data_IF_369412071022
#
_entry.id   IF_369412071022
#
_cell.length_a   1.000
_cell.length_b   1.000
_cell.length_c   1.000
_cell.angle_alpha   90.00
_cell.angle_beta   90.00
_cell.angle_gamma   90.00
#
_symmetry.space_group_name_H-M   'P 1'
#
loop_
_entity.id
_entity.type
_entity.pdbx_description
1 polymer ?
#
# COMPACT_ATOMS: atom_id res chain seq x y z
N UNK A 1 77.45 -5.73 2.31
CA UNK A 1 76.31 -4.73 2.91
C UNK A 1 75.21 -5.10 2.38
N UNK A 2 74.06 -5.78 3.46
CA UNK A 2 72.54 -6.01 3.53
C UNK A 2 71.88 -4.95 3.37
N UNK A 3 71.33 -4.62 2.60
CA UNK A 3 69.33 -3.46 2.77
C UNK A 3 68.31 -4.25 3.46
N UNK A 4 68.61 -4.21 4.50
CA UNK A 4 67.17 -4.87 5.09
C UNK A 4 66.38 -3.90 5.06
N UNK A 5 65.50 -4.10 3.88
CA UNK A 5 64.27 -3.84 3.67
C UNK A 5 63.03 -4.03 4.46
N UNK A 6 62.71 -3.50 5.33
CA UNK A 6 61.36 -3.84 6.14
C UNK A 6 60.03 -3.65 5.39
N UNK A 7 59.66 -4.80 4.67
CA UNK A 7 57.86 -4.57 4.10
C UNK A 7 57.32 -4.99 5.43
N UNK A 8 56.31 -4.20 5.79
CA UNK A 8 55.09 -4.11 6.62
C UNK A 8 53.83 -4.33 4.99
N UNK A 9 52.85 -5.61 5.55
CA UNK A 9 51.91 -5.78 5.01
C UNK A 9 51.14 -6.26 5.92
N UNK A 10 49.37 -5.75 5.59
CA UNK A 10 48.06 -6.07 6.35
C UNK A 10 47.13 -6.59 5.07
N UNK A 11 47.04 -7.48 5.21
CA UNK A 11 45.83 -8.28 4.54
C UNK A 11 44.38 -6.99 4.76
N UNK A 12 43.46 -6.56 4.09
CA UNK A 12 42.62 -5.46 4.55
C UNK A 12 41.52 -6.63 5.05
N UNK A 13 41.09 -5.88 6.11
CA UNK A 13 39.44 -6.76 6.90
C UNK A 13 39.08 -5.56 7.23
N UNK A 14 37.93 -5.72 6.57
CA UNK A 14 36.26 -5.46 6.39
C UNK A 14 36.18 -4.56 8.08
N UNK A 15 35.71 -3.33 8.19
CA UNK A 15 35.11 -2.74 9.61
C UNK A 15 33.56 -3.54 9.78
N UNK A 16 33.78 -4.01 10.91
CA UNK A 16 32.64 -4.65 11.55
C UNK A 16 31.71 -3.38 12.13
N UNK A 17 30.64 -3.67 11.11
CA UNK A 17 29.44 -2.61 11.37
C UNK A 17 28.67 -3.33 12.69
N UNK A 18 28.72 -2.52 14.26
CA UNK A 18 28.27 -2.94 15.12
C UNK A 18 27.22 -2.34 15.19
N UNK A 19 25.90 -2.42 15.10
CA UNK A 19 24.71 -2.10 15.39
C UNK A 19 24.18 -1.84 16.88
N UNK A 20 24.63 -0.91 17.59
CA UNK A 20 24.24 -0.44 18.98
C UNK A 20 22.87 -1.00 19.32
N UNK A 21 22.69 -1.55 20.47
CA UNK A 21 21.82 -1.93 21.37
C UNK A 21 21.73 -2.80 22.24
N UNK A 22 21.45 -2.58 23.78
CA UNK A 22 21.26 -3.54 24.80
C UNK A 22 22.58 -3.89 25.70
N UNK A 23 22.20 -3.01 26.68
CA UNK A 23 23.43 -3.08 28.47
C UNK A 23 23.17 -4.52 28.76
N UNK A 24 23.50 -5.60 29.22
CA UNK A 24 23.85 -6.35 30.28
C UNK A 24 25.21 -6.71 30.29
N UNK A 25 25.83 -6.13 31.77
CA UNK A 25 26.76 -7.14 32.25
C UNK A 25 26.09 -8.24 33.27
N UNK A 26 27.43 -8.46 33.39
CA UNK A 26 27.68 -9.92 34.24
C UNK A 26 29.00 -10.18 34.15
N UNK A 27 29.80 -10.08 35.39
CA UNK A 27 31.14 -10.22 35.81
C UNK A 27 31.73 -11.47 35.41
N UNK A 28 33.13 -11.74 35.21
CA UNK A 28 34.35 -13.02 35.77
C UNK A 28 35.67 -12.22 35.70
N UNK A 29 36.30 -11.65 37.14
CA UNK A 29 37.55 -11.79 36.91
C UNK A 29 37.82 -13.21 37.02
N UNK A 30 38.86 -13.50 35.92
CA UNK A 30 39.84 -14.45 36.51
C UNK A 30 41.44 -14.04 35.69
N UNK A 31 42.12 -13.92 36.85
CA UNK A 31 43.76 -13.18 36.42
C UNK A 31 44.35 -14.27 35.16
N UNK A 32 44.94 -13.43 34.69
CA UNK A 32 46.26 -13.90 33.52
C UNK A 32 45.87 -12.74 32.58
N UNK A 33 47.63 -11.87 32.85
CA UNK A 33 47.94 -10.98 32.16
C UNK A 33 47.67 -10.85 30.74
N UNK A 34 46.74 -9.88 30.60
CA UNK A 34 46.67 -9.48 29.66
C UNK A 34 47.18 -8.07 29.65
N UNK A 35 48.31 -7.90 28.82
CA UNK A 35 49.01 -6.81 28.35
C UNK A 35 47.89 -6.26 27.48
N UNK A 36 47.05 -5.58 28.35
CA UNK A 36 46.02 -4.18 27.64
C UNK A 36 47.23 -3.48 26.36
N UNK A 37 47.45 -4.15 25.39
CA UNK A 37 48.19 -3.14 24.33
C UNK A 37 48.13 -1.47 24.38
N UNK A 38 48.88 -0.86 25.54
CA UNK A 38 49.01 0.56 25.84
C UNK A 38 49.10 0.80 24.58
N UNK A 39 48.59 1.99 23.30
CA UNK A 39 48.26 2.23 22.15
C UNK A 39 49.63 3.44 22.51
N UNK A 40 50.70 3.01 21.53
CA UNK A 40 51.85 4.08 22.01
C UNK A 40 51.81 5.83 21.62
N UNK A 41 51.02 6.09 21.45
CA UNK A 41 49.90 7.58 21.54
C UNK A 41 49.63 8.01 22.93
N UNK A 42 49.77 7.15 23.95
CA UNK A 42 49.14 7.12 25.01
C UNK A 42 50.41 6.83 26.43
N UNK A 43 51.41 6.40 25.94
CA UNK A 43 52.12 5.66 26.64
C UNK A 43 53.25 7.11 27.25
N UNK A 44 53.48 7.10 28.91
CA UNK A 44 53.95 8.73 29.64
C UNK A 44 55.36 8.49 29.51
N UNK A 45 55.55 7.11 28.86
CA UNK A 45 57.44 7.12 28.78
C UNK A 45 57.77 7.94 27.10
N UNK A 46 56.70 7.71 26.70
CA UNK A 46 57.15 8.42 25.24
C UNK A 46 57.48 9.65 25.14
N UNK A 47 58.17 10.44 25.09
CA UNK A 47 58.75 11.87 24.64
C UNK A 47 57.51 12.52 23.52
N UNK A 48 56.97 12.83 23.09
CA UNK A 48 56.52 13.64 22.03
C UNK A 48 56.79 14.88 21.71
N UNK A 49 57.32 14.88 20.89
CA UNK A 49 58.42 16.52 20.12
C UNK A 49 60.05 16.44 20.14
N UNK A 50 60.44 17.11 20.13
CA UNK A 50 62.24 17.50 19.71
C UNK A 50 62.68 17.48 21.22
N UNK A 51 63.58 17.01 21.82
CA UNK A 51 64.67 17.22 22.93
C UNK A 51 65.10 18.13 23.10
N UNK A 52 65.03 19.66 22.32
CA UNK A 52 65.83 20.68 22.17
C UNK A 52 64.75 21.85 22.16
N UNK A 53 63.53 21.43 22.74
CA UNK A 53 63.18 22.78 23.50
C UNK A 53 63.12 23.15 24.65
N UNK A 54 63.40 24.38 24.86
CA UNK A 54 63.41 24.94 26.69
C UNK A 54 61.82 24.48 26.91
N UNK A 55 61.67 24.51 28.25
CA UNK A 55 60.13 24.36 28.06
C UNK A 55 59.66 25.70 28.60
N UNK A 56 59.10 26.66 27.40
CA UNK A 56 58.40 27.88 28.01
C UNK A 56 56.95 27.33 28.68
N UNK A 57 56.36 27.90 29.76
CA UNK A 57 55.75 27.67 30.87
C UNK A 57 54.55 27.71 30.26
N UNK A 58 53.98 27.18 29.91
CA UNK A 58 52.44 27.12 29.63
C UNK A 58 51.68 27.93 30.61
N UNK A 59 50.89 29.44 30.57
CA UNK A 59 50.36 29.96 31.58
C UNK A 59 48.47 29.99 32.02
N UNK A 60 48.73 28.27 32.21
CA UNK A 60 47.67 27.76 32.85
C UNK A 60 47.23 26.97 33.95
N UNK A 61 47.77 27.97 35.29
CA UNK A 61 47.86 27.60 36.43
C UNK A 61 47.08 29.08 37.28
N UNK A 62 45.81 28.52 37.73
CA UNK A 62 44.99 29.92 38.30
C UNK A 62 45.90 29.86 39.66
N UNK A 63 46.61 30.88 39.87
CA UNK A 63 47.42 30.85 41.09
C UNK A 63 48.24 32.09 41.28
N UNK A 64 47.77 33.57 41.47
CA UNK A 64 47.75 34.68 42.07
C UNK A 64 49.19 35.42 41.83
N UNK A 65 48.54 36.55 41.11
CA UNK A 65 49.07 37.92 40.82
C UNK A 65 47.92 38.52 39.94
N UNK A 66 48.11 39.80 40.77
CA UNK A 66 46.91 41.64 40.79
C UNK A 66 46.32 41.38 38.76
N UNK A 67 45.69 41.42 38.41
CA UNK A 67 45.30 41.58 37.19
C UNK A 67 43.65 42.33 37.22
N UNK A 68 43.99 43.50 36.59
CA UNK A 68 42.53 44.38 36.38
C UNK A 68 41.29 43.41 35.92
N UNK A 69 40.43 44.18 36.84
CA UNK A 69 38.78 43.90 36.45
C UNK A 69 38.49 44.03 35.61
N UNK A 70 38.98 45.01 34.82
CA UNK A 70 38.86 45.39 33.02
C UNK A 70 38.99 44.70 31.87
N UNK A 71 39.61 43.74 32.23
CA UNK A 71 40.30 42.43 31.51
C UNK A 71 39.69 41.39 31.58
N UNK A 72 38.45 41.41 32.96
CA UNK A 72 37.64 40.10 33.12
C UNK A 72 35.92 40.63 32.18
N UNK A 73 35.70 41.74 32.27
CA UNK A 73 34.80 42.32 31.47
C UNK A 73 34.73 42.04 30.07
N UNK A 74 36.01 42.33 29.65
CA UNK A 74 36.02 41.96 28.38
C UNK A 74 36.25 40.59 27.66
N UNK A 75 36.90 39.75 28.46
CA UNK A 75 36.96 38.62 28.26
C UNK A 75 35.45 37.86 28.39
N UNK A 76 34.32 38.31 29.27
CA UNK A 76 33.31 38.05 29.80
C UNK A 76 32.05 38.39 28.07
N UNK A 77 32.06 39.70 28.01
CA UNK A 77 31.84 40.02 26.89
C UNK A 77 32.13 39.40 24.94
N UNK A 78 32.94 39.21 25.27
CA UNK A 78 33.42 38.01 23.62
C UNK A 78 32.87 36.60 24.30
N UNK A 79 32.87 36.01 25.50
CA UNK A 79 32.47 34.92 25.22
C UNK A 79 31.00 34.70 25.07
N UNK A 80 29.89 35.99 25.92
CA UNK A 80 28.55 36.44 25.59
C UNK A 80 28.54 36.56 23.78
N UNK A 81 29.04 36.90 22.93
CA UNK A 81 29.34 36.96 21.99
C UNK A 81 29.36 36.00 20.32
N UNK A 82 30.20 34.64 20.82
CA UNK A 82 30.80 33.80 20.33
C UNK A 82 29.53 33.12 19.84
N UNK A 83 28.19 32.54 20.84
CA UNK A 83 26.78 31.84 20.37
C UNK A 83 25.90 32.64 19.10
N UNK A 84 26.34 33.87 19.34
CA UNK A 84 25.39 34.92 18.57
C UNK A 84 26.00 34.72 17.39
N UNK A 85 26.90 34.59 16.75
CA UNK A 85 27.63 34.81 15.78
C UNK A 85 27.85 33.22 15.04
N UNK A 86 27.79 32.53 15.69
CA UNK A 86 27.80 31.22 15.09
C UNK A 86 25.91 30.78 14.46
N UNK A 87 25.19 31.37 15.45
CA UNK A 87 24.11 31.61 14.88
C UNK A 87 23.37 32.36 13.55
N UNK A 88 24.48 33.27 13.23
CA UNK A 88 24.34 33.99 12.20
C UNK A 88 24.83 33.50 10.75
N UNK A 89 25.99 32.57 11.69
CA UNK A 89 26.82 31.98 10.35
C UNK A 89 26.22 30.82 9.85
N UNK A 90 25.18 30.27 11.09
CA UNK A 90 24.32 28.96 9.39
C UNK A 90 22.96 29.39 8.86
N UNK A 91 22.54 30.42 9.82
CA UNK A 91 21.68 31.31 8.63
C UNK A 91 22.00 31.71 7.44
N UNK A 92 23.44 32.17 7.24
CA UNK A 92 23.70 32.60 6.07
C UNK A 92 24.21 31.44 4.70
N UNK A 93 24.30 30.27 5.54
CA UNK A 93 24.64 28.86 4.65
C UNK A 93 23.59 28.65 3.35
N UNK A 94 23.59 28.75 2.38
CA UNK A 94 23.05 28.30 1.29
C UNK A 94 22.92 26.50 1.59
N UNK A 95 21.72 26.17 1.56
CA UNK A 95 21.28 24.87 1.68
C UNK A 95 22.03 23.97 0.88
N UNK A 96 22.99 23.05 0.98
CA UNK A 96 24.14 22.09 0.39
C UNK A 96 22.67 20.65 0.08
N UNK A 97 23.06 20.68 -1.45
CA UNK A 97 21.71 19.51 -1.97
C UNK A 97 21.81 18.47 -1.34
N UNK A 98 21.24 17.48 -0.97
CA UNK A 98 20.95 16.39 -0.75
C UNK A 98 21.52 15.07 -1.43
N UNK A 99 22.45 14.47 -0.44
CA UNK A 99 23.61 13.57 -1.23
C UNK A 99 22.33 12.23 -2.70
N UNK A 100 23.17 12.36 -3.54
CA UNK A 100 23.25 11.30 -4.42
C UNK A 100 22.74 10.10 -4.11
N UNK A 101 21.70 9.04 -4.32
CA UNK A 101 21.42 7.68 -3.73
C UNK A 101 23.12 7.12 -3.59
N UNK A 102 23.27 6.54 -2.51
CA UNK A 102 25.01 5.43 -2.13
C UNK A 102 25.72 6.38 -1.73
N UNK A 103 25.55 7.58 -1.89
CA UNK A 103 26.73 8.34 -1.29
C UNK A 103 26.42 8.92 0.09
N UNK A 104 27.84 9.39 0.83
CA UNK A 104 27.23 10.54 2.32
C UNK A 104 28.55 11.64 1.90
N UNK A 105 27.87 12.01 2.05
CA UNK A 105 28.27 13.55 2.32
C UNK A 105 29.79 13.61 3.38
N UNK A 106 30.93 14.10 2.82
CA UNK A 106 32.06 14.16 3.93
C UNK A 106 32.37 15.60 4.19
N UNK A 107 32.97 15.73 5.32
CA UNK A 107 33.13 17.42 5.31
C UNK A 107 34.55 17.70 5.37
N UNK A 108 35.10 18.08 4.17
CA UNK A 108 36.81 18.56 4.02
C UNK A 108 36.86 19.99 4.52
N UNK A 109 38.14 19.75 5.19
CA UNK A 109 38.35 21.09 5.73
C UNK A 109 39.48 22.12 5.32
N UNK A 110 38.55 22.98 4.91
CA UNK A 110 38.56 24.39 3.36
C UNK A 110 38.99 25.73 3.85
N UNK A 111 38.96 25.67 5.67
CA UNK A 111 39.93 26.49 6.31
C UNK A 111 41.11 27.49 5.87
N UNK A 112 41.19 27.94 5.24
CA UNK A 112 42.56 28.97 4.94
C UNK A 112 43.38 28.72 6.53
N UNK A 113 44.24 27.78 6.62
CA UNK A 113 45.45 27.87 7.94
C UNK A 113 46.51 29.00 6.97
N UNK A 114 46.41 30.01 7.16
CA UNK A 114 47.85 31.21 7.39
C UNK A 114 47.94 30.86 8.94
N UNK A 115 49.43 30.98 8.74
CA UNK A 115 50.25 31.04 10.33
C UNK A 115 51.09 32.10 9.71
N UNK A 116 50.45 33.53 10.58
CA UNK A 116 51.43 34.78 11.19
C UNK A 116 52.49 34.58 11.37
N UNK A 117 53.85 34.76 11.10
CA UNK A 117 55.27 35.22 11.51
C UNK A 117 54.73 36.07 11.54
N UNK A 118 55.37 35.68 13.84
CA UNK A 118 55.10 37.01 14.33
C UNK A 118 57.04 36.94 15.04
N UNK A 119 57.60 36.66 14.31
CA UNK A 119 59.16 37.20 14.00
C UNK A 119 59.18 38.63 13.78
N UNK A 120 59.81 39.76 14.57
CA UNK A 120 60.08 40.86 13.77
C UNK A 120 61.71 40.71 13.92
N UNK A 121 62.23 41.06 13.28
CA UNK A 121 64.02 41.12 13.27
C UNK A 121 64.45 42.20 13.65
N UNK A 122 65.36 41.97 14.56
CA UNK A 122 65.94 43.06 15.67
C UNK A 122 66.26 44.60 14.74
N UNK A 123 66.30 45.76 14.74
CA UNK A 123 66.48 46.63 14.07
C UNK A 123 67.76 46.94 15.15
N UNK A 124 69.35 47.46 14.65
CA UNK A 124 69.66 48.05 15.60
C UNK A 124 69.94 50.05 14.74
N UNK A 125 69.95 50.63 15.91
CA UNK A 125 69.88 51.77 15.46
C UNK A 125 71.08 52.22 15.89
N UNK A 126 71.94 53.02 14.81
CA UNK A 126 73.20 53.64 14.72
C UNK A 126 73.11 54.70 14.58
N UNK A 127 73.64 55.60 15.98
CA UNK A 127 73.32 57.38 15.84
C UNK A 127 74.99 57.80 14.82
N UNK A 128 74.99 58.73 14.41
CA UNK A 128 76.10 59.22 13.67
C UNK A 128 76.22 60.54 13.91
N UNK A 129 77.48 61.34 14.63
CA UNK A 129 77.44 62.66 14.75
C UNK A 129 77.64 63.06 13.23
N UNK A 130 76.73 64.54 13.16
CA UNK A 130 76.54 65.00 11.34
C UNK A 130 77.11 66.46 12.35
N UNK A 131 77.93 67.38 11.80
CA UNK A 131 78.07 68.70 11.85
C UNK A 131 77.12 68.88 11.30
N UNK A 132 76.82 70.83 11.78
CA UNK A 132 75.68 71.64 11.19
C UNK A 132 75.62 71.68 9.65
N UNK A 133 74.79 71.83 8.85
CA UNK A 133 75.16 72.41 7.37
C UNK A 133 74.83 74.00 7.79
N UNK A 134 75.93 74.36 7.34
CA UNK A 134 76.03 76.07 6.65
C UNK A 134 75.42 76.17 5.27
N UNK A 135 74.71 76.68 5.06
CA UNK A 135 73.41 77.04 3.64
C UNK A 135 74.84 77.18 2.46
N UNK A 136 75.29 76.31 1.62
CA UNK A 136 75.85 76.32 -0.08
C UNK A 136 75.05 76.70 -0.58
N UNK A 137 74.84 77.99 -1.62
CA UNK A 137 74.58 78.23 -2.64
C UNK A 137 74.09 77.08 -3.34
N UNK A 138 72.91 76.44 -4.18
CA UNK A 138 72.48 75.48 -5.10
C UNK A 138 73.43 75.44 -6.15
N UNK A 139 74.30 74.05 -6.14
CA UNK A 139 75.18 73.98 -7.36
C UNK A 139 74.77 74.21 -8.68
N UNK A 140 74.71 75.14 -9.33
CA UNK A 140 73.78 75.53 -10.81
C UNK A 140 74.44 74.16 -12.01
N UNK A 141 73.74 73.65 -11.88
CA UNK A 141 73.64 72.50 -13.01
C UNK A 141 73.20 72.60 -14.21
N UNK A 142 74.60 72.93 -15.76
CA UNK A 142 74.47 72.36 -16.26
C UNK A 142 73.95 70.91 -17.08
N UNK A 143 72.99 70.62 -17.25
CA UNK A 143 72.39 69.50 -18.09
C UNK A 143 72.79 69.41 -19.37
N UNK A 144 73.65 68.94 -20.07
CA UNK A 144 73.99 68.92 -21.73
C UNK A 144 72.58 68.39 -22.30
N UNK A 145 72.35 69.57 -23.41
CA UNK A 145 71.35 69.06 -24.09
C UNK A 145 71.72 67.31 -24.97
N UNK A 146 70.43 66.48 -24.83
CA UNK A 146 70.95 65.30 -25.46
C UNK A 146 71.55 65.15 -26.96
N UNK A 147 72.10 64.94 -27.51
CA UNK A 147 72.92 64.96 -28.60
C UNK A 147 72.57 63.65 -28.79
N UNK A 148 71.02 63.13 -29.67
CA UNK A 148 71.04 61.62 -30.23
C UNK A 148 69.87 61.97 -31.54
N UNK A 149 70.32 61.02 -32.45
CA UNK A 149 68.85 61.28 -33.32
C UNK A 149 67.70 60.04 -32.67
N UNK A 150 66.54 60.56 -32.92
CA UNK A 150 65.38 59.84 -32.03
C UNK A 150 65.21 58.96 -33.48
N UNK A 151 64.92 57.37 -32.94
CA UNK A 151 64.01 56.60 -33.97
C UNK A 151 63.04 56.34 -33.32
N UNK A 152 61.70 55.92 -34.12
CA UNK A 152 60.29 55.54 -33.14
C UNK A 152 60.34 54.28 -33.78
N UNK A 153 60.01 53.39 -33.35
CA UNK A 153 59.64 52.01 -33.99
C UNK A 153 58.27 51.54 -34.21
N UNK A 154 57.00 51.25 -34.98
CA UNK A 154 55.58 51.07 -34.12
C UNK A 154 55.31 49.69 -34.97
N UNK A 155 54.90 48.93 -34.49
CA UNK A 155 54.43 47.71 -35.47
C UNK A 155 52.87 47.88 -35.96
N UNK A 156 52.71 47.93 -36.96
CA UNK A 156 51.73 47.84 -37.54
C UNK A 156 50.73 46.90 -37.44
N UNK A 157 49.41 47.31 -38.08
CA UNK A 157 48.11 46.50 -37.66
C UNK A 157 48.48 45.01 -38.60
N UNK A 158 48.53 43.61 -38.10
CA UNK A 158 48.91 42.35 -38.98
C UNK A 158 50.21 42.01 -38.93
N UNK A 159 51.28 43.11 -38.44
CA UNK A 159 52.80 43.07 -38.85
C UNK A 159 53.43 41.50 -38.00
N UNK A 160 52.41 41.03 -37.00
CA UNK A 160 52.82 39.91 -35.92
C UNK A 160 51.54 38.97 -35.98
N UNK A 161 50.71 38.83 -36.66
CA UNK A 161 49.92 38.08 -37.30
C UNK A 161 50.43 36.62 -37.77
N UNK A 162 50.30 36.08 -37.32
CA UNK A 162 50.71 34.33 -37.43
C UNK A 162 49.27 33.48 -37.39
N UNK A 163 48.67 33.14 -38.65
CA UNK A 163 47.30 32.26 -39.17
C UNK A 163 47.57 30.94 -38.38
N UNK A 164 48.46 30.23 -38.66
CA UNK A 164 48.54 28.93 -38.30
C UNK A 164 48.22 28.45 -36.34
N UNK A 165 48.59 29.96 -35.78
CA UNK A 165 48.92 29.78 -34.04
C UNK A 165 47.48 30.54 -34.10
N UNK A 166 47.35 31.18 -34.69
CA UNK A 166 45.70 31.91 -34.19
C UNK A 166 44.45 30.84 -34.93
N UNK A 167 44.38 30.03 -36.06
CA UNK A 167 43.68 29.39 -36.15
C UNK A 167 43.18 27.57 -35.96
N UNK A 168 44.37 27.16 -34.48
CA UNK A 168 44.53 26.40 -34.00
C UNK A 168 43.42 25.91 -32.73
N UNK A 169 43.44 26.95 -32.01
CA UNK A 169 42.14 27.46 -31.26
C UNK A 169 40.84 27.23 -31.82
N UNK A 170 40.50 28.12 -32.59
CA UNK A 170 39.24 28.11 -33.76
C UNK A 170 38.85 26.53 -34.13
N UNK A 171 39.65 25.56 -34.73
CA UNK A 171 39.65 24.62 -35.32
C UNK A 171 39.68 23.62 -34.24
N UNK A 172 40.21 23.40 -33.24
CA UNK A 172 40.08 22.57 -31.82
C UNK A 172 38.45 22.88 -31.73
N UNK A 173 37.91 23.74 -31.24
CA UNK A 173 37.02 24.09 -30.54
C UNK A 173 35.62 23.38 -32.15
N UNK A 174 35.82 23.88 -32.57
CA UNK A 174 35.17 23.42 -34.11
C UNK A 174 34.94 21.81 -33.93
N UNK A 175 36.10 21.44 -34.15
CA UNK A 175 36.20 19.58 -34.46
C UNK A 175 35.72 18.68 -33.25
N UNK A 176 36.12 19.55 -31.91
CA UNK A 176 35.46 19.35 -30.62
C UNK A 176 34.23 19.42 -30.74
N UNK A 177 33.25 20.64 -31.21
CA UNK A 177 32.24 20.53 -30.80
C UNK A 177 31.07 19.38 -32.36
N UNK A 178 31.84 19.52 -33.46
CA UNK A 178 31.40 18.65 -34.21
C UNK A 178 31.24 17.08 -33.75
N UNK A 179 32.45 16.34 -32.91
CA UNK A 179 32.57 15.11 -32.80
C UNK A 179 31.43 15.12 -31.62
N UNK A 180 31.37 16.06 -30.34
CA UNK A 180 30.77 15.71 -28.82
C UNK A 180 29.20 16.19 -30.19
N UNK A 181 28.96 16.68 -30.66
CA UNK A 181 27.29 17.02 -31.39
C UNK A 181 26.89 15.06 -32.20
N UNK A 182 28.20 14.86 -32.81
CA UNK A 182 28.02 13.44 -34.05
C UNK A 182 27.99 12.47 -32.95
N UNK A 183 28.69 12.52 -31.38
CA UNK A 183 28.31 11.26 -30.40
C UNK A 183 26.79 11.22 -29.78
N UNK A 184 26.53 12.25 -29.30
CA UNK A 184 25.11 12.96 -28.80
C UNK A 184 23.86 12.51 -29.84
N UNK A 185 23.91 12.53 -31.01
CA UNK A 185 23.01 12.28 -32.24
C UNK A 185 23.09 10.31 -31.80
N UNK A 186 23.99 10.32 -32.15
CA UNK A 186 24.55 8.30 -32.69
C UNK A 186 23.61 8.10 -31.15
N UNK A 187 24.20 8.52 -30.06
CA UNK A 187 23.47 7.89 -28.78
C UNK A 187 22.08 7.96 -28.56
N UNK A 188 20.98 8.70 -29.28
CA UNK A 188 20.07 9.17 -29.07
C UNK A 188 19.60 8.31 -30.20
N UNK A 189 19.69 8.25 -31.37
CA UNK A 189 19.36 7.62 -32.35
C UNK A 189 19.48 5.97 -31.97
N UNK A 190 20.32 5.41 -31.23
CA UNK A 190 20.17 3.98 -30.60
C UNK A 190 19.39 3.58 -29.65
N UNK A 191 19.15 4.98 -28.50
CA UNK A 191 18.52 4.78 -27.92
C UNK A 191 16.68 4.49 -28.29
N UNK A 192 16.26 5.27 -29.05
CA UNK A 192 15.06 5.40 -30.12
C UNK A 192 14.67 4.14 -30.75
N UNK A 193 15.77 3.58 -30.95
CA UNK A 193 15.57 2.21 -31.54
C UNK A 193 15.58 0.95 -30.71
N UNK A 194 16.13 1.02 -30.53
CA UNK A 194 15.97 0.23 -28.68
C UNK A 194 14.31 0.37 -28.40
N UNK A 195 14.11 1.12 -27.95
CA UNK A 195 12.87 1.56 -27.78
C UNK A 195 11.77 0.91 -28.23
N UNK A 196 11.81 1.86 -30.01
CA UNK A 196 11.10 0.97 -30.55
C UNK A 196 11.15 -0.53 -30.57
N UNK A 197 12.11 -1.34 -30.62
CA UNK A 197 12.23 -2.36 -30.40
C UNK A 197 11.26 -3.09 -29.46
N UNK A 198 11.75 -2.21 -28.28
CA UNK A 198 11.34 -3.04 -27.25
C UNK A 198 9.89 -3.12 -27.20
N UNK A 199 8.88 -1.53 -27.86
CA UNK A 199 7.59 -1.47 -27.79
C UNK A 199 6.98 -2.36 -28.78
N UNK A 200 7.88 -2.70 -29.64
CA UNK A 200 7.34 -3.67 -30.83
C UNK A 200 6.91 -5.02 -30.00
N UNK A 201 8.09 -5.69 -29.77
CA UNK A 201 8.17 -7.11 -29.04
C UNK A 201 7.32 -6.98 -27.74
N UNK A 202 6.98 -5.77 -27.29
CA UNK A 202 5.73 -6.00 -25.80
C UNK A 202 4.32 -5.79 -27.19
N UNK A 203 4.32 -5.64 -28.16
CA UNK A 203 2.48 -4.86 -28.78
C UNK A 203 2.83 -6.87 -29.25
N UNK A 204 3.42 -7.59 -30.12
CA UNK A 204 3.49 -8.36 -30.22
C UNK A 204 3.14 -9.72 -28.79
N UNK A 205 3.45 -9.34 -27.84
CA UNK A 205 3.49 -10.48 -26.42
C UNK A 205 2.03 -9.95 -26.19
N UNK A 206 1.83 -8.41 -25.46
CA UNK A 206 -0.06 -8.03 -25.69
C UNK A 206 -0.39 -8.57 -26.87
N UNK A 207 -0.42 -8.39 -28.01
CA UNK A 207 -1.71 -9.25 -28.76
C UNK A 207 -1.47 -10.54 -28.99
N UNK A 208 -0.69 -11.34 -28.78
CA UNK A 208 -0.77 -12.84 -28.98
C UNK A 208 -1.37 -13.50 -27.10
N UNK A 209 -1.38 -12.60 -26.32
CA UNK A 209 -1.60 -12.80 -25.00
C UNK A 209 -3.35 -12.72 -25.10
N UNK A 210 -3.91 -11.64 -25.35
CA UNK A 210 -5.11 -11.14 -25.93
C UNK A 210 -5.91 -12.17 -26.71
N UNK A 211 -5.17 -12.12 -27.74
CA UNK A 211 -5.55 -13.42 -28.65
C UNK A 211 -6.16 -14.93 -28.06
N UNK A 212 -5.18 -14.95 -27.06
CA UNK A 212 -5.43 -16.48 -26.51
C UNK A 212 -5.98 -15.79 -25.48
N UNK A 213 -6.78 -15.15 -24.72
CA UNK A 213 -7.46 -14.83 -23.46
C UNK A 213 -8.67 -14.98 -23.98
N UNK A 214 -9.03 -14.22 -25.31
CA UNK A 214 -10.49 -14.17 -26.46
C UNK A 214 -10.46 -15.69 -26.56
N UNK A 215 -9.56 -16.96 -27.27
CA UNK A 215 -10.01 -17.81 -27.49
C UNK A 215 -10.57 -18.65 -25.99
N UNK A 216 -10.00 -18.36 -24.62
CA UNK A 216 -10.40 -19.30 -23.53
C UNK A 216 -11.38 -18.67 -23.45
N UNK A 217 -11.86 -17.17 -23.26
CA UNK A 217 -13.24 -16.35 -23.60
C UNK A 217 -14.22 -17.04 -24.31
N UNK A 218 -13.90 -17.42 -25.36
CA UNK A 218 -15.09 -17.87 -26.49
C UNK A 218 -15.66 -19.64 -25.97
N UNK A 219 -14.62 -19.90 -25.43
CA UNK A 219 -14.41 -21.76 -25.06
C UNK A 219 -15.26 -21.53 -23.87
N UNK A 220 -14.75 -21.04 -22.53
CA UNK A 220 -15.69 -20.77 -21.41
C UNK A 220 -16.95 -20.29 -21.60
N UNK A 221 -17.68 -19.41 -22.65
CA UNK A 221 -18.83 -19.00 -22.74
C UNK A 221 -19.70 -19.75 -23.29
N UNK A 222 -19.05 -20.50 -24.25
CA UNK A 222 -19.41 -21.99 -25.51
C UNK A 222 -20.14 -22.96 -24.15
N UNK A 223 -18.73 -23.10 -22.90
CA UNK A 223 -19.87 -24.67 -21.96
C UNK A 223 -20.29 -23.88 -20.97
N UNK A 224 -20.47 -22.40 -20.97
CA UNK A 224 -21.45 -22.14 -20.01
C UNK A 224 -22.59 -21.67 -20.53
N UNK A 225 -22.75 -21.71 -21.80
CA UNK A 225 -24.40 -21.40 -22.60
C UNK A 225 -24.71 -22.86 -22.45
N UNK A 226 -23.85 -23.93 -23.02
CA UNK A 226 -24.60 -25.25 -22.63
C UNK A 226 -24.90 -25.80 -21.80
N UNK A 227 -24.12 -25.61 -20.30
CA UNK A 227 -24.51 -26.19 -18.93
C UNK A 227 -25.90 -25.50 -18.93
N UNK A 228 -25.92 -23.81 -19.56
CA UNK A 228 -27.08 -23.61 -19.01
C UNK A 228 -28.00 -23.83 -19.86
N UNK A 229 -28.12 -24.65 -20.85
CA UNK A 229 -29.23 -25.31 -21.60
C UNK A 229 -29.31 -26.57 -21.05
N UNK A 230 -28.68 -27.15 -20.63
CA UNK A 230 -28.71 -28.30 -19.38
C UNK A 230 -29.39 -28.39 -18.78
N UNK A 231 -29.52 -27.12 -17.65
CA UNK A 231 -30.12 -27.00 -16.26
C UNK A 231 -31.33 -26.58 -17.09
N UNK A 232 -31.61 -26.15 -17.80
CA UNK A 232 -32.99 -25.65 -18.63
C UNK A 232 -33.80 -26.63 -18.68
N UNK A 233 -33.16 -27.83 -19.26
CA UNK A 233 -33.59 -28.51 -19.86
C UNK A 233 -34.08 -29.58 -18.59
N UNK A 234 -33.08 -30.17 -17.73
CA UNK A 234 -33.45 -30.61 -16.52
C UNK A 234 -34.29 -30.11 -15.70
N UNK A 235 -34.79 -29.00 -15.47
CA UNK A 235 -35.59 -27.63 -14.71
C UNK A 235 -36.38 -28.20 -15.31
N UNK A 236 -36.87 -27.96 -16.57
CA UNK A 236 -38.74 -28.52 -17.40
C UNK A 236 -38.95 -29.97 -17.09
N UNK A 237 -38.05 -30.70 -17.47
CA UNK A 237 -38.15 -32.59 -17.35
C UNK A 237 -38.40 -32.42 -15.37
N UNK A 238 -37.77 -32.26 -14.52
CA UNK A 238 -38.57 -31.71 -12.98
C UNK A 238 -39.64 -31.28 -12.60
N UNK A 239 -40.49 -30.20 -13.46
CA UNK A 239 -41.12 -29.36 -13.19
C UNK A 239 -42.36 -30.45 -13.47
N UNK A 240 -42.28 -31.06 -15.11
CA UNK A 240 -42.90 -31.94 -15.66
C UNK A 240 -43.49 -33.43 -14.74
N UNK A 241 -42.18 -33.54 -14.21
CA UNK A 241 -42.03 -35.00 -13.38
C UNK A 241 -43.32 -34.26 -11.74
N UNK A 242 -42.83 -33.51 -11.33
CA UNK A 242 -44.00 -32.65 -10.25
C UNK A 242 -45.31 -33.01 -10.72
N UNK A 243 -45.57 -32.22 -11.58
CA UNK A 243 -46.70 -31.85 -12.30
C UNK A 243 -47.56 -33.52 -12.46
N UNK A 244 -46.68 -34.51 -13.09
CA UNK A 244 -47.06 -35.88 -13.16
C UNK A 244 -47.59 -36.48 -11.69
N UNK A 245 -47.01 -36.31 -11.52
CA UNK A 245 -46.58 -36.89 -9.72
C UNK A 245 -47.57 -36.39 -9.14
N UNK A 246 -48.38 -35.30 -9.07
CA UNK A 246 -49.62 -34.57 -8.12
C UNK A 246 -50.70 -35.19 -9.23
N UNK A 247 -51.23 -35.14 -10.61
CA UNK A 247 -52.15 -35.76 -11.44
C UNK A 247 -52.02 -37.43 -10.74
N UNK A 248 -51.02 -37.92 -10.92
CA UNK A 248 -51.36 -39.79 -10.40
C UNK A 248 -51.47 -39.26 -9.03
N UNK A 249 -51.13 -39.07 -8.07
CA UNK A 249 -51.37 -38.95 -6.39
C UNK A 249 -53.13 -38.81 -6.57
N UNK A 250 -53.35 -37.33 -6.96
CA UNK A 250 -54.79 -37.10 -6.95
C UNK A 250 -56.04 -38.00 -7.66
N UNK A 251 -55.19 -38.79 -9.07
CA UNK A 251 -56.21 -39.79 -9.63
C UNK A 251 -55.99 -41.15 -8.68
N UNK A 252 -54.71 -41.13 -8.24
CA UNK A 252 -55.24 -42.41 -6.79
C UNK A 252 -55.65 -42.23 -6.14
N UNK A 253 -56.22 -41.03 -5.42
CA UNK A 253 -56.61 -40.69 -4.22
C UNK A 253 -58.64 -40.66 -4.31
N UNK A 254 -58.54 -40.17 -5.75
CA UNK A 254 -60.31 -39.98 -6.26
C UNK A 254 -60.61 -41.68 -6.28
N UNK A 255 -59.83 -42.50 -7.00
CA UNK A 255 -59.92 -43.79 -7.13
C UNK A 255 -60.17 -44.47 -5.66
N UNK A 256 -59.79 -44.25 -5.03
CA UNK A 256 -59.44 -45.16 -3.70
C UNK A 256 -60.81 -44.43 -2.86
N UNK A 257 -60.80 -42.73 -3.03
CA UNK A 257 -62.68 -42.44 -2.27
C UNK A 257 -63.49 -42.74 -2.76
N UNK A 258 -63.23 -42.86 -4.53
CA UNK A 258 -64.99 -42.96 -5.24
C UNK A 258 -64.83 -44.83 -4.74
N UNK A 259 -64.22 -45.43 -4.62
CA UNK A 259 -64.55 -47.14 -4.23
C UNK A 259 -64.80 -47.17 -2.90
N UNK A 260 -64.38 -46.10 -2.16
CA UNK A 260 -65.98 -46.31 -0.31
C UNK A 260 -66.65 -45.47 -0.83
N UNK A 261 -66.78 -44.57 -1.21
CA UNK A 261 -67.81 -43.55 -1.47
C UNK A 261 -69.38 -43.99 -1.86
N UNK A 262 -68.93 -45.60 -2.63
CA UNK A 262 -70.39 -46.17 -2.96
C UNK A 262 -70.74 -46.93 -1.74
N UNK A 263 -70.32 -47.54 -1.11
CA UNK A 263 -70.50 -48.32 0.12
C UNK A 263 -70.83 -47.13 0.88
N UNK A 264 -70.55 -46.58 1.26
CA UNK A 264 -70.70 -45.56 2.11
C UNK A 264 -72.00 -44.23 1.95
N UNK A 265 -72.47 -44.31 0.41
CA UNK A 265 -73.53 -43.89 0.39
C UNK A 265 -74.85 -44.46 0.46
N UNK A 266 -74.68 -45.89 -0.33
CA UNK A 266 -75.62 -47.23 -0.19
C UNK A 266 -75.93 -47.15 1.22
N UNK A 267 -74.78 -47.64 2.25
CA UNK A 267 -75.28 -47.44 3.57
C UNK A 267 -76.05 -47.09 4.06
N UNK A 268 -75.51 -45.34 4.39
CA UNK A 268 -76.34 -43.91 4.94
C UNK A 268 -77.50 -43.79 4.19
N UNK A 269 -77.61 -43.94 2.71
CA UNK A 269 -79.04 -44.03 2.36
C UNK A 269 -80.40 -45.00 2.37
N UNK A 270 -79.63 -46.44 3.00
CA UNK A 270 -80.26 -48.13 3.39
C UNK A 270 -80.64 -47.15 4.82
N UNK A 271 -79.31 -46.80 5.66
CA UNK A 271 -79.90 -46.23 7.06
C UNK A 271 -80.73 -45.55 7.45
N UNK A 272 -80.97 -44.17 6.32
CA UNK A 272 -81.92 -43.21 6.45
C UNK A 272 -82.72 -43.47 5.92
N UNK A 273 -83.42 -45.20 5.45
CA UNK A 273 -84.50 -46.05 4.87
C UNK A 273 -85.18 -45.53 3.76
N UNK A 274 -84.66 -44.81 3.16
CA UNK A 274 -84.97 -44.23 1.44
C UNK A 274 -84.92 -45.53 0.39
N UNK A 275 -84.52 -46.52 0.74
CA UNK A 275 -84.60 -47.64 0.29
C UNK A 275 -85.57 -48.51 0.95
N UNK A 276 -86.78 -48.31 0.67
CA UNK A 276 -88.11 -49.34 1.07
C UNK A 276 -88.34 -50.43 0.45
N UNK A 277 -88.50 -51.47 0.96
CA UNK A 277 -88.74 -53.01 0.52
C UNK A 277 -90.74 -52.68 -0.24
N UNK A 278 -90.51 -52.60 -1.59
CA UNK A 278 -91.39 -52.73 -2.12
C UNK A 278 -92.97 -53.44 -1.65
N UNK A 279 -92.35 -54.63 -1.23
CA UNK A 279 -93.46 -55.61 -0.66
C UNK A 279 -94.09 -54.93 0.95
N UNK A 280 -93.44 -54.50 1.43
CA UNK A 280 -93.66 -53.90 2.73
C UNK A 280 -94.23 -52.07 2.80
N UNK A 281 -94.15 -51.84 1.46
CA UNK A 281 -94.73 -50.49 0.92
C UNK A 281 -96.11 -51.04 0.98
N UNK A 282 -96.43 -52.23 -0.44
CA UNK A 282 -97.54 -52.59 -0.58
C UNK A 282 -98.10 -53.06 0.21
N UNK A 283 -97.49 -53.75 1.21
CA UNK A 283 -98.43 -54.32 2.32
C UNK A 283 -98.97 -53.13 3.02
N UNK A 284 -97.87 -52.04 4.01
CA UNK A 284 -98.19 -50.89 4.50
C UNK A 284 -99.82 -50.48 3.75
N UNK A 285 -99.49 -49.93 2.50
CA UNK A 285 -100.08 -48.99 2.24
C UNK A 285 -101.47 -49.61 1.64
N UNK A 286 -101.50 -51.01 0.69
CA UNK A 286 -102.90 -51.84 0.42
C UNK A 286 -103.17 -52.79 1.09
N UNK A 287 -102.59 -53.34 1.88
CA UNK A 287 -102.67 -54.39 2.39
C UNK A 287 -103.56 -54.39 3.61
N UNK A 288 -103.08 -53.75 4.63
CA UNK A 288 -103.55 -53.12 6.08
C UNK A 288 -104.30 -52.42 5.68
N UNK A 289 -104.79 -51.29 4.90
CA UNK A 289 -105.95 -50.58 4.53
C UNK A 289 -107.40 -51.47 4.40
N UNK A 290 -106.54 -52.40 3.36
CA UNK A 290 -108.07 -52.99 2.93
C UNK A 290 -108.40 -54.50 4.07
N UNK A 291 -107.70 -54.88 5.14
CA UNK A 291 -107.69 -55.69 5.53
C UNK A 291 -108.92 -54.74 7.26
N UNK A 292 -108.29 -53.71 6.84
CA UNK A 292 -109.14 -52.61 8.07
C UNK A 292 -110.27 -52.43 7.89
N UNK A 293 -110.50 -51.93 6.76
CA UNK A 293 -111.69 -51.52 5.86
C UNK A 293 -112.63 -53.01 6.03
N UNK A 294 -112.15 -54.25 5.45
CA UNK A 294 -113.19 -55.50 5.88
C UNK A 294 -113.37 -55.70 6.82
N UNK A 295 -112.66 -55.57 7.70
CA UNK A 295 -112.79 -55.99 9.16
C UNK A 295 -114.14 -54.97 10.12
N UNK A 296 -113.89 -53.63 9.17
CA UNK A 296 -114.89 -52.88 9.59
C UNK A 296 -115.80 -53.09 9.25
N UNK A 297 -116.01 -53.26 7.63
CA UNK A 297 -117.23 -53.91 6.57
C UNK A 297 -118.09 -54.79 7.11
N UNK A 298 -117.30 -55.63 8.17
CA UNK A 298 -117.75 -57.43 8.84
C UNK A 298 -117.95 -56.33 10.26
N UNK A 299 -117.37 -55.62 10.95
CA UNK A 299 -118.37 -55.23 12.27
C UNK A 299 -119.60 -54.46 11.63
N UNK A 300 -119.54 -53.32 10.88
CA UNK A 300 -120.86 -52.61 10.55
C UNK A 300 -122.31 -53.75 10.12
N UNK A 301 -121.61 -55.00 9.29
CA UNK A 301 -122.98 -56.21 8.93
C UNK A 301 -123.57 -56.65 10.36
N UNK A 302 -122.42 -56.59 10.97
CA UNK A 302 -122.97 -57.61 12.66
C UNK A 302 -123.79 -56.49 13.54
N UNK A 303 -123.41 -55.18 13.03
CA UNK A 303 -124.14 -54.54 14.23
C UNK A 303 -125.19 -54.10 13.62
N UNK A 304 -125.36 -53.84 12.05
CA UNK A 304 -126.55 -53.69 11.47
C UNK A 304 -127.46 -55.07 11.48
N UNK A 305 -126.90 -56.63 11.72
CA UNK A 305 -127.56 -57.56 11.85
C UNK A 305 -128.27 -57.53 13.76
N UNK A 306 -127.43 -57.20 14.59
CA UNK A 306 -127.42 -56.61 16.05
C UNK A 306 -128.50 -55.85 16.02
N UNK A 307 -129.24 -54.52 14.87
CA UNK A 307 -130.15 -53.59 14.65
C UNK A 307 -130.96 -54.40 14.45
N UNK A 308 -130.83 -55.05 13.57
CA UNK A 308 -132.22 -55.44 13.25
C UNK A 308 -132.77 -56.92 13.79
N UNK A 309 -132.05 -57.51 14.17
CA UNK A 309 -132.64 -58.50 15.60
C UNK A 309 -133.44 -57.73 16.64
N UNK A 310 -132.86 -56.63 17.64
CA UNK A 310 -133.49 -55.63 17.94
C UNK A 310 -134.40 -55.01 17.62
N UNK A 311 -134.57 -54.19 16.73
CA UNK A 311 -135.71 -54.22 15.69
C UNK A 311 -137.16 -55.59 15.77
N UNK A 312 -136.69 -56.49 15.49
CA UNK A 312 -137.27 -57.70 15.72
C UNK A 312 -137.86 -57.87 17.19
N UNK A 313 -137.07 -57.64 17.90
CA UNK A 313 -137.30 -58.00 19.44
C UNK A 313 -138.22 -56.43 19.82
N UNK A 314 -138.34 -55.68 19.51
CA UNK A 314 -138.85 -54.51 20.02
C UNK A 314 -139.93 -54.70 19.35
N UNK A 315 -140.33 -55.02 18.27
CA UNK A 315 -141.17 -55.50 17.37
C UNK A 315 -142.21 -56.45 17.97
N UNK A 316 -141.68 -57.74 18.39
CA UNK A 316 -142.24 -58.66 19.11
C UNK A 316 -142.60 -58.45 21.08
N UNK A 317 -142.26 -57.08 21.31
CA UNK A 317 -142.32 -56.84 22.43
C UNK A 317 -144.06 -55.50 21.80
N UNK A 318 -143.76 -54.76 21.03
CA UNK A 318 -144.87 -54.16 20.79
C UNK A 318 -146.05 -54.44 19.91
N UNK A 319 -145.83 -55.91 20.19
CA UNK A 319 -147.49 -56.54 19.75
C UNK A 319 -148.02 -57.24 20.68
N UNK A 320 -148.86 -56.09 21.86
CA UNK A 320 -149.82 -56.91 22.97
C UNK A 320 -150.85 -57.36 22.47
N UNK A 321 -151.61 -58.34 22.67
CA UNK A 321 -152.91 -58.37 22.60
C UNK A 321 -153.58 -59.03 20.99
N UNK A 322 -153.62 -59.21 20.43
CA UNK A 322 -154.63 -60.24 19.79
C UNK A 322 -154.37 -61.96 19.66
N UNK A 323 -155.32 -62.70 20.74
CA UNK A 323 -155.83 -64.43 20.66
C UNK A 323 -155.04 -64.77 21.49
N UNK A 324 -156.30 -65.23 22.59
CA UNK A 324 -155.78 -65.94 23.69
C UNK A 324 -156.10 -65.60 25.42
#
# INVERSE_FOLDING_TARGET
MQPGGYKFSSAPRSVATKRSKGSVIPFDNANGSTERAQNIMFDKRVHRGSAYVLREETPESPGRGGGDPRKLYKAATRAARYPQQQQQYQQQRSVTPPPVSNRFHMDVQTDNYLEELADKIPEVDMDTQTDALLDLHPPITVMPTPSGVDVATQIGSGDLFDFDLEVEPIVEVLVGKVLELGVLEFLEENELREIRQRQKLFEQARNAELAEVQRLEAEAKRRFAEKQHRLDEEATRLAAEAELKEKVAARASAKQYLATLHVQVFDTLVESGHFLDPLLKDVKHNFVPGLLEGAAAHAHQLDAGRKMLDAILVDALRSPAAGG
#
